data_IF_876752637975
#
_entry.id   IF_876752637975
#
_cell.length_a   1.000
_cell.length_b   1.000
_cell.length_c   1.000
_cell.angle_alpha   90.00
_cell.angle_beta   90.00
_cell.angle_gamma   90.00
#
_symmetry.space_group_name_H-M   'P 1'
#
loop_
_entity.id
_entity.type
_entity.pdbx_description
1 polymer ?
#
# COMPACT_ATOMS: atom_id res chain seq x y z
N UNK A 1 24.06 3.25 5.59
CA UNK A 1 22.56 2.92 5.98
C UNK A 1 21.66 3.56 5.67
N UNK A 2 20.92 3.24 4.75
CA UNK A 2 19.91 4.41 4.24
C UNK A 2 19.00 4.44 4.87
N UNK A 3 18.45 5.40 5.73
CA UNK A 3 16.93 5.31 6.79
C UNK A 3 15.93 5.60 5.86
N UNK A 4 15.22 4.11 6.05
CA UNK A 4 14.21 4.18 5.79
C UNK A 4 13.14 5.24 5.60
N UNK A 5 12.63 6.47 5.27
CA UNK A 5 11.57 7.50 4.94
C UNK A 5 10.31 7.08 4.81
N UNK A 6 9.47 6.81 6.12
CA UNK A 6 8.04 6.19 5.50
C UNK A 6 7.23 7.42 4.88
N UNK A 7 6.57 7.53 4.05
CA UNK A 7 5.53 8.50 3.30
C UNK A 7 4.05 8.25 3.23
N UNK A 8 3.18 9.13 4.04
CA UNK A 8 1.84 8.66 3.96
C UNK A 8 0.81 9.43 3.66
N UNK A 9 -0.66 9.66 2.80
CA UNK A 9 -1.29 10.75 2.81
C UNK A 9 -2.32 9.98 4.30
N UNK A 10 -2.82 10.80 5.05
CA UNK A 10 -4.25 10.92 5.19
C UNK A 10 -4.88 10.95 4.36
N UNK A 11 -6.06 9.27 4.59
CA UNK A 11 -7.17 9.14 3.84
C UNK A 11 -8.63 10.36 4.37
N UNK A 12 -8.18 10.68 5.02
CA UNK A 12 -9.54 11.51 5.65
C UNK A 12 -9.20 13.36 5.72
N UNK A 13 -7.83 13.65 6.15
CA UNK A 13 -7.49 14.88 5.96
C UNK A 13 -6.72 15.28 4.70
N UNK A 14 -6.13 14.52 3.82
CA UNK A 14 -5.70 14.50 3.26
C UNK A 14 -4.13 15.30 3.29
N UNK A 15 -3.44 15.24 4.32
CA UNK A 15 -2.14 15.82 4.85
C UNK A 15 -1.22 14.83 4.92
N UNK A 16 -0.01 14.72 4.31
CA UNK A 16 1.06 14.17 3.62
C UNK A 16 1.86 13.75 4.94
N UNK A 17 2.40 12.62 5.85
CA UNK A 17 2.87 12.60 6.99
C UNK A 17 4.21 12.01 6.60
N UNK A 18 5.42 12.29 6.86
CA UNK A 18 6.47 11.61 7.06
C UNK A 18 7.27 11.28 8.45
N UNK A 19 8.25 9.88 8.05
CA UNK A 19 8.29 9.75 9.51
C UNK A 19 9.28 8.80 9.23
N UNK A 20 10.55 8.01 9.83
CA UNK A 20 11.32 7.45 10.39
C UNK A 20 11.15 6.19 10.15
N UNK A 21 10.05 5.33 10.93
CA UNK A 21 8.83 5.07 11.38
C UNK A 21 7.92 4.54 10.98
N UNK A 22 7.18 3.65 10.98
CA UNK A 22 5.83 3.07 10.06
C UNK A 22 4.58 4.05 10.56
N UNK A 23 4.31 4.76 9.68
CA UNK A 23 2.87 5.98 10.03
C UNK A 23 1.99 5.35 9.88
N UNK A 24 1.26 4.89 11.15
CA UNK A 24 -0.21 4.45 11.80
C UNK A 24 -1.11 5.56 12.14
N UNK A 25 -0.51 6.82 12.49
CA UNK A 25 -1.82 7.78 12.74
C UNK A 25 -1.36 8.80 11.69
N UNK A 26 -2.26 9.85 11.74
CA UNK A 26 -2.32 10.78 11.42
C UNK A 26 -1.46 12.26 12.17
N UNK A 27 -0.60 13.08 11.84
CA UNK A 27 -0.01 14.63 12.90
C UNK A 27 -0.86 15.30 13.08
N UNK A 28 -1.66 15.49 11.87
CA UNK A 28 -2.36 16.71 11.91
C UNK A 28 -4.07 16.61 12.47
N UNK A 29 -4.51 15.08 12.01
CA UNK A 29 -6.06 14.77 12.27
C UNK A 29 -6.02 13.87 13.53
N UNK A 30 -5.07 13.20 13.72
CA UNK A 30 -4.82 12.67 14.80
C UNK A 30 -5.70 10.90 14.59
N UNK A 31 -6.12 10.98 13.58
CA UNK A 31 -7.27 9.81 12.78
C UNK A 31 -6.01 8.78 12.69
N UNK A 32 -6.44 7.68 13.00
CA UNK A 32 -5.83 6.29 12.34
C UNK A 32 -5.84 6.18 11.33
N UNK A 33 -4.80 5.47 10.52
CA UNK A 33 -4.36 5.63 8.77
C UNK A 33 -4.93 4.25 8.41
N UNK A 34 -5.98 3.79 7.36
CA UNK A 34 -6.75 2.87 6.91
C UNK A 34 -5.58 1.84 6.66
N UNK A 35 -5.47 0.20 6.70
CA UNK A 35 -4.57 -0.20 6.58
C UNK A 35 -4.43 -0.47 4.87
N UNK A 36 -2.91 -0.02 4.47
CA UNK A 36 -2.36 0.24 3.27
C UNK A 36 -1.91 -1.41 2.80
N UNK A 37 -2.59 -1.87 2.23
CA UNK A 37 -2.00 -3.09 1.60
C UNK A 37 -1.00 -2.91 0.46
N UNK A 38 -0.01 -2.84 0.82
CA UNK A 38 1.26 -3.04 -0.07
C UNK A 38 1.15 -3.77 -1.51
N UNK A 39 0.51 -3.38 -2.74
CA UNK A 39 0.60 -4.88 -4.01
C UNK A 39 1.83 -4.83 -4.09
N UNK A 40 2.79 -5.30 -3.55
CA UNK A 40 4.43 -5.50 -4.49
C UNK A 40 4.40 -6.80 -5.19
N UNK A 41 3.94 -6.18 -6.65
CA UNK A 41 4.13 -6.78 -7.71
C UNK A 41 5.34 -7.63 -7.55
N UNK A 42 6.91 -7.70 -7.19
CA UNK A 42 7.60 -8.16 -7.02
C UNK A 42 7.82 -9.73 -6.08
N UNK A 43 6.98 -9.44 -5.05
CA UNK A 43 6.68 -10.50 -4.63
C UNK A 43 5.65 -11.77 -4.06
N UNK A 44 4.43 -11.14 -5.37
CA UNK A 44 3.28 -11.68 -5.52
C UNK A 44 3.65 -12.39 -6.53
N UNK A 45 3.29 -13.86 -7.19
CA UNK A 45 2.71 -14.62 -8.27
C UNK A 45 2.16 -13.91 -9.25
N UNK A 46 1.92 -13.23 -10.06
CA UNK A 46 1.05 -12.36 -10.42
C UNK A 46 0.66 -13.60 -11.58
N UNK A 47 -1.17 -14.38 -11.17
CA UNK A 47 -1.43 -15.15 -12.27
C UNK A 47 -1.40 -14.37 -13.61
N UNK A 48 -1.39 -14.98 -14.79
CA UNK A 48 -1.33 -14.73 -16.20
C UNK A 48 -2.70 -14.11 -16.32
N UNK A 49 -2.76 -13.31 -17.36
CA UNK A 49 -4.05 -12.85 -17.74
C UNK A 49 -4.74 -14.37 -18.30
N UNK A 50 -3.70 -15.64 -18.55
CA UNK A 50 -4.30 -16.57 -19.50
C UNK A 50 -4.71 -18.05 -18.40
N UNK A 51 -4.53 -17.77 -16.79
CA UNK A 51 -4.74 -18.93 -15.85
C UNK A 51 -5.92 -18.41 -15.07
N UNK A 52 -6.85 -19.61 -14.87
CA UNK A 52 -7.72 -19.53 -13.75
C UNK A 52 -7.84 -19.03 -12.61
N UNK A 53 -8.55 -17.68 -12.59
CA UNK A 53 -8.05 -16.91 -10.84
C UNK A 53 -8.46 -18.31 -10.37
N UNK A 54 -7.72 -18.21 -8.98
CA UNK A 54 -7.85 -18.96 -7.62
C UNK A 54 -9.36 -18.53 -7.61
N UNK A 55 -10.09 -19.24 -6.36
CA UNK A 55 -11.29 -19.24 -5.96
C UNK A 55 -11.12 -18.47 -4.96
N UNK A 56 -11.88 -17.23 -4.82
CA UNK A 56 -12.39 -16.54 -3.44
C UNK A 56 -12.22 -17.12 -2.28
N UNK A 57 -12.04 -17.00 -1.33
CA UNK A 57 -12.12 -17.47 -0.09
C UNK A 57 -12.76 -16.88 1.22
N UNK A 58 -13.60 -17.76 1.95
CA UNK A 58 -14.35 -17.19 3.05
C UNK A 58 -13.69 -16.00 3.86
N UNK A 59 -13.91 -14.77 3.70
CA UNK A 59 -13.48 -13.65 5.04
C UNK A 59 -12.05 -13.29 3.93
N UNK A 60 -12.07 -13.71 2.75
CA UNK A 60 -10.96 -12.86 1.98
C UNK A 60 -11.39 -11.56 0.91
N UNK A 61 -11.16 -10.54 1.36
CA UNK A 61 -11.53 -9.60 -0.06
C UNK A 61 -10.01 -9.17 -0.44
N UNK A 62 -10.11 -9.54 -2.19
CA UNK A 62 -9.65 -9.21 -3.47
C UNK A 62 -9.13 -8.09 -3.08
N UNK A 63 -7.80 -7.55 -3.16
CA UNK A 63 -7.45 -6.21 -3.06
C UNK A 63 -7.96 -6.04 -4.16
N UNK A 64 -8.34 -4.34 -4.48
CA UNK A 64 -8.92 -3.64 -5.57
C UNK A 64 -7.67 -3.45 -6.06
N UNK A 65 -7.08 -4.05 -7.54
CA UNK A 65 -5.87 -3.69 -8.46
C UNK A 65 -5.90 -2.12 -9.07
N UNK A 66 -5.26 -1.35 -8.00
CA UNK A 66 -5.14 -0.39 -8.20
C UNK A 66 -3.46 -0.22 -8.99
N UNK A 67 -3.50 0.72 -10.38
CA UNK A 67 -2.19 0.73 -11.00
C UNK A 67 -1.55 1.68 -10.20
N UNK A 68 -0.13 1.20 -9.65
CA UNK A 68 0.65 2.52 -8.74
C UNK A 68 2.01 1.85 -9.88
N UNK A 69 2.09 3.42 -10.78
CA UNK A 69 3.87 3.35 -11.39
C UNK A 69 4.46 3.90 -10.12
N UNK A 70 5.75 3.16 -10.65
CA UNK A 70 6.88 3.89 -10.02
C UNK A 70 8.31 4.52 -10.80
N UNK A 71 8.62 5.42 -10.73
CA UNK A 71 9.55 6.10 -11.24
C UNK A 71 10.55 5.89 -11.13
N UNK A 72 12.00 5.08 -11.57
CA UNK A 72 13.11 4.45 -11.02
C UNK A 72 14.30 6.17 -11.77
N UNK A 73 14.51 6.62 -11.33
CA UNK A 73 15.96 7.49 -11.42
C UNK A 73 16.64 6.48 -12.26
N UNK A 74 17.49 6.72 -13.29
CA UNK A 74 18.73 6.29 -13.73
C UNK A 74 19.92 6.83 -13.85
#
# INVERSE_FOLDING_TARGET
MAKELHYRKCHVCGTVNEQANPIIKCSHCHKSLAPFFYFDDKSKVVPSDQLLRPPTIEGEFSPIHGLTVYWEYF
#
